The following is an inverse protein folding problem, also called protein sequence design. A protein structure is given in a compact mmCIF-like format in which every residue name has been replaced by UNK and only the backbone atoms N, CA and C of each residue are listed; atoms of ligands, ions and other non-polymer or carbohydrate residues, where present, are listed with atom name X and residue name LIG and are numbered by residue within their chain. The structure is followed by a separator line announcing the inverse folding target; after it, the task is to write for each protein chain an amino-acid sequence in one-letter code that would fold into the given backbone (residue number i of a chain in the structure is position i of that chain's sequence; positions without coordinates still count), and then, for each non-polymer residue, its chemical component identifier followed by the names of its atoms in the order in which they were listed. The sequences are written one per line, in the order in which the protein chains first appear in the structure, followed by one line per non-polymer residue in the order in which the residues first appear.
data_IF_821840860080
#
_entry.id   IF_821840860080
#
_cell.length_a   1.000
_cell.length_b   1.000
_cell.length_c   1.000
_cell.angle_alpha   90.00
_cell.angle_beta   90.00
_cell.angle_gamma   90.00
#
_symmetry.space_group_name_H-M   'P 1'
#
loop_
_entity.id
_entity.type
_entity.pdbx_description
1 polymer ?
#
# COMPACT_ATOMS: atom_id res chain seq x y z
N UNK A 1 -21.89 6.80 4.07
CA UNK A 1 -20.97 8.11 3.24
C UNK A 1 -19.95 7.73 2.45
N UNK A 2 -19.75 8.59 1.46
CA UNK A 2 -18.55 8.67 0.86
C UNK A 2 -17.39 8.97 1.79
N UNK A 3 -16.12 8.54 1.91
CA UNK A 3 -15.44 9.06 2.82
C UNK A 3 -13.96 9.36 2.11
N UNK A 4 -14.57 10.07 1.16
CA UNK A 4 -13.13 10.54 -0.20
C UNK A 4 -11.99 10.22 0.35
N UNK A 5 -11.87 9.14 0.93
CA UNK A 5 -10.11 8.47 1.08
C UNK A 5 -9.28 7.52 0.30
N UNK A 6 -8.04 7.56 0.41
CA UNK A 6 -7.49 6.85 -0.49
C UNK A 6 -5.95 6.35 -0.12
N UNK A 7 -5.46 5.58 -0.31
CA UNK A 7 -4.50 5.05 -0.24
C UNK A 7 -3.29 5.61 -1.93
N UNK A 8 -2.10 5.70 -1.47
CA UNK A 8 -1.31 6.00 -2.35
C UNK A 8 0.16 5.16 -2.40
N UNK A 9 0.69 4.54 -3.16
CA UNK A 9 1.86 3.32 -2.65
C UNK A 9 3.29 4.32 -3.90
N UNK A 10 3.26 5.28 -3.71
CA UNK A 10 4.58 5.91 -4.68
C UNK A 10 6.01 4.67 -4.70
N UNK A 11 5.93 4.50 -5.83
CA UNK A 11 7.53 3.65 -5.64
C UNK A 11 8.64 4.05 -6.58
N UNK A 12 9.76 4.58 -5.79
CA UNK A 12 10.80 5.53 -5.54
C UNK A 12 11.94 4.46 -5.85
N UNK A 13 12.68 4.67 -7.32
CA UNK A 13 13.67 4.25 -7.53
C UNK A 13 15.42 4.37 -6.74
N UNK A 14 15.14 4.29 -5.40
CA UNK A 14 15.51 4.46 -4.15
C UNK A 14 15.77 3.49 -2.99
N UNK A 15 16.80 2.56 -2.57
CA UNK A 15 16.53 1.66 -1.77
C UNK A 15 18.03 1.35 -0.82
N UNK A 16 18.47 2.39 -0.96
CA UNK A 16 20.00 2.12 -0.22
C UNK A 16 20.45 3.37 0.88
N UNK A 17 19.71 4.63 0.99
CA UNK A 17 20.27 5.64 1.20
C UNK A 17 19.35 6.04 2.31
N UNK A 18 19.34 5.70 3.25
CA UNK A 18 17.90 5.79 4.41
C UNK A 18 17.62 7.29 4.76
N UNK A 19 18.66 8.34 4.32
CA UNK A 19 18.44 9.73 5.01
C UNK A 19 17.62 10.39 3.48
N UNK A 20 17.82 9.81 2.46
CA UNK A 20 16.86 10.28 1.13
C UNK A 20 15.55 9.60 1.03
N UNK A 21 15.45 8.14 1.73
CA UNK A 21 14.52 7.76 2.31
C UNK A 21 13.78 8.56 2.74
N UNK A 22 14.18 8.47 3.97
CA UNK A 22 13.52 9.37 5.28
C UNK A 22 12.78 11.04 4.80
N UNK A 23 13.51 11.36 3.79
CA UNK A 23 12.51 12.80 3.35
C UNK A 23 11.96 12.80 2.88
N UNK A 24 11.90 11.58 1.48
CA UNK A 24 10.80 11.67 0.87
C UNK A 24 9.45 11.20 1.47
N UNK A 25 9.72 9.93 2.33
CA UNK A 25 8.79 10.19 3.55
C UNK A 25 8.08 11.28 4.34
N UNK A 26 9.29 12.18 4.49
CA UNK A 26 8.72 13.27 5.45
C UNK A 26 8.41 14.14 4.31
N UNK A 27 8.53 14.55 3.21
CA UNK A 27 7.65 15.50 2.04
C UNK A 27 6.56 15.05 1.93
N UNK A 28 6.37 13.76 2.43
CA UNK A 28 4.46 13.17 1.95
C UNK A 28 4.04 13.52 3.40
N UNK A 29 4.26 13.71 4.33
CA UNK A 29 3.81 14.00 5.88
C UNK A 29 2.43 14.93 5.59
N UNK A 30 2.28 15.68 4.75
CA UNK A 30 1.45 16.18 4.97
C UNK A 30 -0.35 15.00 4.47
N UNK A 31 0.00 14.23 4.17
CA UNK A 31 -0.63 12.80 4.09
C UNK A 31 -0.70 11.68 4.96
N UNK A 32 -1.23 10.85 5.61
CA UNK A 32 -0.43 9.65 6.45
C UNK A 32 0.11 8.98 6.19
N UNK A 33 1.19 8.98 6.10
CA UNK A 33 2.47 7.67 5.69
C UNK A 33 1.91 6.73 6.99
N UNK A 34 1.60 5.79 6.18
CA UNK A 34 1.39 4.62 6.45
C UNK A 34 2.58 3.39 7.14
N UNK A 35 3.11 3.29 5.48
CA UNK A 35 4.31 2.72 5.53
C UNK A 35 5.43 2.92 4.97
N UNK A 36 7.09 2.57 5.35
CA UNK A 36 7.78 2.81 4.25
C UNK A 36 8.25 1.41 4.39
N UNK A 37 8.69 0.76 2.70
CA UNK A 37 9.49 -0.53 2.68
C UNK A 37 10.73 -0.25 1.83
N UNK A 38 12.04 -0.34 2.22
CA UNK A 38 12.92 0.21 1.50
C UNK A 38 13.60 -1.47 0.79
N UNK A 39 14.01 -1.81 0.28
CA UNK A 39 14.83 -3.08 -0.10
C UNK A 39 15.99 -2.44 -1.22
N UNK A 40 17.07 -2.75 -1.08
CA UNK A 40 18.57 -2.28 -1.37
C UNK A 40 18.69 -3.31 -1.90
N UNK A 41 18.24 -4.24 -1.99
CA UNK A 41 18.51 -5.40 -3.43
C UNK A 41 18.39 -5.32 -4.56
N UNK A 42 16.91 -4.64 -4.47
CA UNK A 42 16.25 -3.93 -5.68
C UNK A 42 16.58 -2.31 -5.90
N UNK A 43 17.15 -1.99 -5.10
CA UNK A 43 17.49 -0.38 -5.23
C UNK A 43 15.83 0.42 -5.37
N UNK A 44 15.08 -0.08 -4.21
CA UNK A 44 13.27 0.66 -4.45
C UNK A 44 12.90 0.89 -3.10
N UNK A 45 12.28 1.91 -3.31
CA UNK A 45 11.49 2.27 -2.39
C UNK A 45 9.65 2.50 -2.49
N UNK A 46 9.28 1.63 -1.34
CA UNK A 46 7.73 1.68 -1.72
C UNK A 46 7.23 2.90 -0.47
N UNK A 47 6.27 3.38 -0.46
CA UNK A 47 5.98 4.25 0.45
C UNK A 47 4.37 4.12 0.25
N UNK A 48 3.95 4.04 1.55
CA UNK A 48 2.33 3.83 1.32
C UNK A 48 1.79 4.82 2.71
N UNK A 49 0.85 6.37 1.86
CA UNK A 49 0.40 7.19 2.08
C UNK A 49 -1.01 6.70 1.98
N UNK A 50 -2.15 7.30 3.18
CA UNK A 50 -3.11 7.89 2.81
C UNK A 50 -3.90 8.81 3.25
N UNK A 51 -5.18 9.65 2.71
CA UNK A 51 -5.16 10.88 2.85
C UNK A 51 -6.47 10.78 1.94
N UNK A 52 -7.46 12.58 2.78
CA UNK A 52 -8.23 12.31 1.45
C UNK A 52 -7.37 13.64 0.46
N UNK A 53 -8.25 14.10 -0.89
CA UNK A 53 -7.76 14.28 -1.33
C UNK A 53 -6.53 15.66 -2.27
N UNK A 54 -7.40 16.67 -1.54
CA UNK A 54 -6.60 17.67 -1.39
C UNK A 54 -5.04 17.56 -0.43
N UNK A 55 -4.81 16.71 0.76
CA UNK A 55 -3.92 16.58 1.68
C UNK A 55 -3.06 15.63 0.67
N UNK A 56 -3.63 14.45 -0.27
CA UNK A 56 -2.73 13.47 -0.71
C UNK A 56 -2.02 13.91 -1.90
N UNK A 57 -3.22 14.57 -2.82
CA UNK A 57 -2.13 15.14 -4.24
C UNK A 57 -1.01 15.97 -3.66
N UNK A 58 -1.11 16.93 -2.35
CA UNK A 58 -0.11 17.94 -2.02
C UNK A 58 1.13 17.00 -1.61
N UNK A 59 0.74 16.19 -1.03
CA UNK A 59 2.06 14.88 -0.31
C UNK A 59 2.94 14.50 -1.80
N UNK A 60 2.03 13.71 -2.59
CA UNK A 60 2.60 12.67 -3.56
C UNK A 60 3.48 13.66 -4.70
N UNK A 61 3.02 14.70 -4.75
CA UNK A 61 3.92 15.95 -5.12
C UNK A 61 5.13 16.28 -4.54
N UNK A 62 4.99 16.72 -3.60
CA UNK A 62 6.18 16.89 -2.96
C UNK A 62 6.74 15.81 -2.09
N UNK A 63 6.29 14.92 -2.70
CA UNK A 63 7.52 13.66 -2.32
C UNK A 63 7.88 13.22 -3.80
N UNK A 64 7.55 13.20 -5.23
CA UNK A 64 8.13 13.05 -5.90
C UNK A 64 8.85 14.38 -6.15
N UNK A 65 8.51 15.85 -6.19
CA UNK A 65 9.46 16.68 -5.94
C UNK A 65 10.90 16.46 -5.39
N UNK A 66 10.88 16.38 -4.11
CA UNK A 66 11.73 15.76 -2.97
C UNK A 66 12.88 14.72 -4.24
N UNK A 67 11.70 13.50 -4.24
CA UNK A 67 12.50 12.35 -5.35
C UNK A 67 14.12 12.96 -6.46
N UNK A 68 12.66 13.60 -7.29
CA UNK A 68 13.20 14.09 -8.19
C UNK A 68 14.80 15.27 -7.97
N UNK A 69 14.76 15.85 -7.23
CA UNK A 69 15.88 16.67 -6.56
C UNK A 69 17.29 15.88 -5.67
N UNK A 70 16.83 14.68 -5.49
CA UNK A 70 17.51 13.98 -4.48
C UNK A 70 18.30 12.57 -5.53
N UNK A 71 17.49 12.01 -6.09
CA UNK A 71 17.67 11.07 -7.10
C UNK A 71 18.42 11.48 -8.43
N UNK A 72 19.47 10.69 -8.95
CA UNK A 72 19.96 10.53 -10.59
C UNK A 72 19.98 9.34 -10.90
N UNK A 73 18.67 9.11 -11.77
CA UNK A 73 18.39 8.03 -12.32
C UNK A 73 19.89 6.90 -13.26
N UNK A 74 20.44 8.06 -14.04
CA UNK A 74 21.47 7.74 -14.98
C UNK A 74 22.57 7.23 -13.59
N UNK A 75 22.61 7.44 -12.69
CA UNK A 75 23.58 6.76 -11.40
C UNK A 75 22.92 5.46 -10.64
N UNK A 76 21.56 5.41 -10.16
CA UNK A 76 21.08 4.27 -10.12
C UNK A 76 21.08 3.25 -10.46
N UNK A 77 21.03 2.29 -9.82
CA UNK A 77 21.36 0.39 -10.05
C UNK A 77 20.68 -0.38 -9.11
N UNK A 78 19.91 -0.92 -9.54
CA UNK A 78 18.74 -1.77 -9.05
C UNK A 78 18.59 -3.27 -10.22
N UNK A 79 18.07 -4.02 -9.64
CA UNK A 79 17.33 -5.38 -10.25
C UNK A 79 16.27 -5.11 -10.88
N UNK A 80 15.43 -4.06 -10.24
CA UNK A 80 13.95 -4.00 -10.41
C UNK A 80 14.10 -3.30 -11.70
N UNK A 81 13.06 -3.45 -12.35
CA UNK A 81 12.65 -2.52 -14.42
C UNK A 81 12.01 -1.00 -13.63
N UNK A 82 12.76 0.31 -14.07
CA UNK A 82 12.13 1.26 -13.94
C UNK A 82 11.83 2.51 -15.01
N UNK A 83 11.27 3.22 -14.65
CA UNK A 83 11.04 4.28 -15.87
C UNK A 83 11.75 5.60 -15.46
N UNK A 84 11.57 5.88 -14.00
CA UNK A 84 12.17 6.88 -13.60
C UNK A 84 12.33 6.78 -11.69
N UNK A 85 12.71 8.14 -11.27
CA UNK A 85 12.95 8.83 -10.17
C UNK A 85 11.76 8.10 -9.60
N UNK A 86 10.67 8.99 -9.70
CA UNK A 86 9.34 8.32 -9.43
C UNK A 86 8.53 7.43 -10.66
N UNK A 87 8.62 5.69 -10.04
CA UNK A 87 8.49 4.85 -11.41
C UNK A 87 6.81 4.94 -11.27
N UNK A 88 5.86 4.43 -10.33
CA UNK A 88 4.88 4.30 -10.17
C UNK A 88 3.59 5.17 -9.28
N UNK A 89 2.93 5.47 -9.28
CA UNK A 89 2.45 6.53 -8.23
C UNK A 89 0.89 6.16 -8.56
N UNK A 90 0.31 5.32 -7.98
CA UNK A 90 -0.93 4.23 -8.05
C UNK A 90 -1.92 5.28 -6.65
N UNK A 91 -3.10 5.54 -7.29
CA UNK A 91 -3.92 5.84 -6.11
C UNK A 91 -4.80 4.78 -6.33
N UNK A 92 -5.30 4.72 -4.91
CA UNK A 92 -6.42 3.19 -4.33
C UNK A 92 -7.68 3.84 -3.99
N UNK A 93 -8.75 3.42 -4.11
CA UNK A 93 -9.74 4.47 -3.89
C UNK A 93 -9.93 2.84 -1.87
N UNK A 94 -9.84 4.08 -0.90
CA UNK A 94 -10.58 2.90 0.08
C UNK A 94 -11.72 3.43 0.90
N UNK A 95 -12.53 2.29 1.46
CA UNK A 95 -13.95 2.16 1.78
C UNK A 95 -14.83 1.78 0.79
N UNK A 96 -15.50 3.10 0.80
CA UNK A 96 -16.67 3.29 -0.45
C UNK A 96 -16.58 4.13 -1.25
N UNK A 97 -15.45 4.79 -1.18
CA UNK A 97 -14.51 5.29 -2.39
C UNK A 97 -14.21 5.15 -3.84
N UNK A 98 -15.17 5.67 -4.62
CA UNK A 98 -15.20 5.13 -5.81
C UNK A 98 -13.68 5.20 -6.65
N UNK A 99 -13.39 4.27 -7.78
CA UNK A 99 -12.22 3.98 -8.79
C UNK A 99 -12.20 5.26 -9.67
N UNK A 100 -13.23 5.72 -10.09
CA UNK A 100 -13.34 7.05 -10.67
C UNK A 100 -13.24 8.32 -9.80
N UNK A 101 -12.86 8.50 -8.64
CA UNK A 101 -12.55 9.23 -7.96
C UNK A 101 -11.19 9.44 -7.58
N UNK A 102 -10.48 8.49 -7.24
CA UNK A 102 -9.36 7.46 -7.57
C UNK A 102 -8.43 8.15 -9.11
N UNK A 103 -9.24 7.68 -10.14
CA UNK A 103 -8.67 8.50 -11.61
C UNK A 103 -8.78 9.85 -11.90
N UNK A 104 -10.08 11.31 -10.78
CA UNK A 104 -9.41 12.29 -11.43
C UNK A 104 -8.85 12.70 -10.04
N UNK A 105 -7.99 12.35 -9.07
CA UNK A 105 -6.80 12.39 -8.33
C UNK A 105 -5.46 11.97 -8.83
N UNK A 106 -5.28 10.78 -9.68
CA UNK A 106 -4.08 10.66 -10.52
C UNK A 106 -3.96 11.57 -11.85
N UNK A 107 -5.16 11.86 -12.44
CA UNK A 107 -5.02 12.82 -13.24
C UNK A 107 -4.56 14.64 -12.57
N UNK A 108 -5.12 15.30 -11.50
CA UNK A 108 -4.63 16.08 -11.03
C UNK A 108 -3.47 16.05 -10.72
N UNK A 109 -2.67 15.05 -9.78
CA UNK A 109 -1.55 14.92 -9.85
C UNK A 109 -0.53 14.24 -11.11
N UNK A 110 -1.00 14.07 -11.66
CA UNK A 110 0.00 14.29 -12.88
C UNK A 110 -0.01 15.23 -13.61
N UNK A 111 -0.80 16.20 -13.53
CA UNK A 111 -0.90 17.62 -14.53
C UNK A 111 -0.04 18.95 -13.35
N UNK A 112 -0.11 18.29 -12.48
CA UNK A 112 0.78 19.26 -11.17
C UNK A 112 2.01 18.94 -11.09
N UNK A 113 2.58 17.51 -11.47
CA UNK A 113 3.92 16.89 -11.50
C UNK A 113 4.34 17.56 -13.27
N UNK A 114 3.90 17.66 -13.90
CA UNK A 114 4.63 18.57 -15.32
C UNK A 114 4.58 19.49 -14.95
N UNK A 115 3.44 20.26 -14.64
CA UNK A 115 3.51 21.74 -14.11
C UNK A 115 4.47 22.41 -13.63
N UNK A 116 5.10 21.71 -12.45
CA UNK A 116 6.03 22.30 -11.37
C UNK A 116 6.77 21.84 -11.66
N UNK A 117 7.14 20.38 -12.29
CA UNK A 117 8.57 19.85 -12.12
C UNK A 117 8.96 19.23 -13.35
N UNK A 118 8.03 19.12 -14.46
CA UNK A 118 8.50 18.93 -16.05
C UNK A 118 8.95 17.64 -16.37
N UNK A 119 8.59 16.57 -15.24
CA UNK A 119 8.31 15.30 -15.38
C UNK A 119 7.54 14.77 -16.56
N UNK A 120 7.94 14.04 -17.73
CA UNK A 120 6.31 13.34 -18.61
C UNK A 120 5.82 12.90 -17.46
N UNK A 121 4.56 12.31 -18.02
CA UNK A 121 3.17 11.81 -16.92
C UNK A 121 2.93 10.36 -17.86
N UNK A 122 2.94 9.46 -17.52
CA UNK A 122 2.08 8.57 -18.40
C UNK A 122 0.96 8.05 -17.49
N UNK A 123 -0.35 7.96 -17.70
CA UNK A 123 -1.45 7.63 -17.40
C UNK A 123 -1.80 6.25 -17.66
N UNK A 124 -2.17 5.21 -16.39
CA UNK A 124 -2.46 3.78 -16.62
C UNK A 124 -3.49 3.29 -15.48
N UNK A 125 -4.02 2.29 -16.12
CA UNK A 125 -4.70 1.98 -15.00
C UNK A 125 -6.08 1.73 -15.37
N UNK A 126 -7.65 2.16 -14.25
CA UNK A 126 -8.64 2.81 -14.86
C UNK A 126 -8.86 3.94 -15.76
N UNK A 127 -9.74 3.53 -16.48
CA UNK A 127 -9.87 4.13 -17.77
C UNK A 127 -8.82 5.03 -18.84
N UNK A 128 -7.61 4.02 -18.54
CA UNK A 128 -6.73 4.75 -19.38
C UNK A 128 -6.36 3.10 -20.30
N UNK A 129 -6.23 3.19 -21.43
CA UNK A 129 -5.77 2.14 -22.71
C UNK A 129 -4.49 1.57 -22.42
N UNK A 130 -3.31 2.29 -22.39
CA UNK A 130 -2.03 1.79 -21.81
C UNK A 130 -2.12 0.93 -20.87
N UNK A 131 -1.19 -0.02 -20.54
CA UNK A 131 -0.46 -0.86 -19.61
C UNK A 131 1.12 -0.12 -19.20
N UNK A 132 1.17 -0.75 -18.12
CA UNK A 132 2.54 -0.23 -17.87
C UNK A 132 3.31 -1.27 -18.55
N UNK A 133 3.36 -2.47 -19.02
CA UNK A 133 3.95 -2.87 -19.88
C UNK A 133 4.63 -2.11 -21.27
N UNK A 134 3.07 -1.52 -21.67
CA UNK A 134 3.19 -1.01 -23.29
C UNK A 134 4.38 0.24 -22.73
N UNK A 135 4.13 1.06 -21.71
CA UNK A 135 4.50 2.47 -20.98
C UNK A 135 6.02 1.60 -21.22
N UNK A 136 6.86 0.67 -20.67
CA UNK A 136 7.95 0.31 -20.46
C UNK A 136 8.75 0.02 -21.06
N UNK A 137 7.98 -0.57 -22.35
CA UNK A 137 8.12 -1.08 -23.56
C UNK A 137 8.22 0.23 -24.75
N UNK A 138 8.29 1.68 -24.34
CA UNK A 138 8.27 2.73 -25.67
C UNK A 138 6.89 2.97 -26.00
N UNK A 139 5.74 2.15 -26.42
CA UNK A 139 5.06 1.82 -27.54
C UNK A 139 4.27 2.76 -27.33
N UNK A 140 3.94 3.99 -26.45
CA UNK A 140 2.88 5.15 -26.11
C UNK A 140 3.58 6.36 -25.68
N UNK A 141 3.18 7.64 -26.03
CA UNK A 141 3.61 8.62 -25.90
C UNK A 141 2.91 9.29 -24.45
N UNK A 142 3.34 10.02 -23.35
CA UNK A 142 2.99 10.40 -22.31
C UNK A 142 1.67 10.92 -22.78
N UNK A 143 0.68 10.98 -21.63
CA UNK A 143 -0.38 11.96 -21.10
C UNK A 143 0.01 12.86 -20.98
N UNK A 144 0.56 13.80 -20.56
CA UNK A 144 1.45 14.91 -20.52
C UNK A 144 2.47 15.46 -20.82
N UNK A 145 2.94 16.20 -21.12
CA UNK A 145 4.24 16.42 -20.91
C UNK A 145 5.11 16.04 -22.54
N UNK A 146 6.24 16.58 -22.94
CA UNK A 146 7.29 16.01 -23.90
C UNK A 146 7.59 14.67 -23.62
N UNK A 147 7.60 14.17 -25.19
CA UNK A 147 7.96 12.64 -25.45
C UNK A 147 9.05 12.18 -24.86
N UNK A 148 9.85 13.35 -25.01
CA UNK A 148 11.67 12.96 -24.04
C UNK A 148 11.48 12.59 -22.83
N UNK A 149 12.08 11.41 -22.34
CA UNK A 149 12.44 11.77 -20.81
C UNK A 149 13.33 12.64 -20.39
N UNK A 150 12.60 13.05 -18.77
CA UNK A 150 13.25 14.14 -17.92
C UNK A 150 14.86 13.00 -17.95
N UNK A 151 16.06 14.05 -18.09
CA UNK A 151 17.24 13.67 -18.23
C UNK A 151 18.11 12.72 -16.80
N UNK A 152 17.49 13.48 -15.81
CA UNK A 152 18.29 12.48 -14.72
C UNK A 152 17.29 12.36 -13.91
N UNK A 153 15.59 12.29 -14.07
CA UNK A 153 14.50 11.59 -13.29
C UNK A 153 13.38 10.64 -14.42
N UNK A 154 13.58 10.05 -15.86
CA UNK A 154 13.23 9.58 -16.85
C UNK A 154 11.55 10.08 -16.61
N UNK A 155 10.66 9.55 -16.79
CA UNK A 155 9.15 9.86 -16.83
C UNK A 155 9.00 8.83 -15.32
N UNK A 156 7.20 9.73 -15.09
CA UNK A 156 6.34 8.59 -14.15
C UNK A 156 5.10 8.26 -14.67
N UNK A 157 4.77 6.47 -14.24
CA UNK A 157 3.37 6.64 -14.29
C UNK A 157 2.78 6.57 -13.32
N UNK A 158 1.38 7.58 -13.58
CA UNK A 158 0.28 7.11 -12.39
C UNK A 158 -0.68 6.59 -12.91
N UNK A 159 -1.54 6.64 -12.03
CA UNK A 159 -2.48 5.83 -12.54
C UNK A 159 -3.58 5.26 -11.19
N UNK A 160 -5.20 4.99 -11.51
CA UNK A 160 -6.12 4.30 -10.75
C UNK A 160 -6.48 2.96 -10.81
N UNK A 161 -6.13 2.28 -9.83
CA UNK A 161 -5.89 1.06 -9.42
C UNK A 161 -6.86 0.06 -8.20
N UNK A 162 -7.51 -1.01 -8.41
CA UNK A 162 -8.05 -1.35 -7.25
C UNK A 162 -6.91 -1.78 -6.12
N UNK A 163 -6.97 -2.19 -4.80
CA UNK A 163 -5.87 -2.96 -4.01
C UNK A 163 -5.07 -3.83 -4.94
N UNK A 164 -3.55 -3.93 -4.65
CA UNK A 164 -2.53 -5.15 -5.27
C UNK A 164 -1.99 -5.70 -4.30
N UNK A 165 -1.15 -6.83 -4.26
CA UNK A 165 -0.24 -7.28 -3.25
C UNK A 165 0.59 -7.82 -4.33
N UNK A 166 2.47 -7.03 -3.68
CA UNK A 166 3.30 -7.76 -4.20
C UNK A 166 3.95 -8.50 -3.07
N UNK A 167 3.46 -10.03 -3.35
CA UNK A 167 3.69 -11.14 -2.81
C UNK A 167 5.23 -11.56 -3.41
N UNK A 168 6.38 -12.09 -3.00
CA UNK A 168 7.41 -12.57 -2.92
C UNK A 168 7.77 -14.01 -2.24
N UNK A 169 8.26 -15.18 -3.26
CA UNK A 169 8.67 -16.25 -2.61
C UNK A 169 10.31 -16.36 -3.40
N UNK A 170 10.91 -16.89 -1.71
CA UNK A 170 11.66 -17.70 -2.52
C UNK A 170 11.54 -18.80 -2.92
N UNK A 171 12.48 -19.37 -4.19
CA UNK A 171 12.47 -20.64 -4.73
C UNK A 171 14.41 -21.51 -4.13
N UNK A 172 13.73 -22.39 -3.15
CA UNK A 172 14.86 -23.24 -2.77
C UNK A 172 15.37 -24.26 -4.02
N UNK A 173 16.37 -24.28 -4.15
CA UNK A 173 17.10 -25.41 -5.66
C UNK A 173 16.12 -24.99 -6.95
N UNK A 174 15.96 -24.16 -7.07
CA UNK A 174 15.35 -23.97 -8.82
C UNK A 174 16.16 -23.26 -9.33
N UNK A 175 17.00 -23.50 -10.36
CA UNK A 175 17.42 -22.36 -11.25
C UNK A 175 16.90 -21.55 -11.73
N UNK A 176 17.41 -20.47 -12.48
CA UNK A 176 16.47 -18.95 -13.44
C UNK A 176 15.91 -19.77 -14.77
N UNK A 177 16.62 -20.51 -14.98
CA UNK A 177 15.70 -20.80 -16.16
C UNK A 177 14.31 -21.31 -15.54
N UNK A 178 14.15 -22.37 -14.92
CA UNK A 178 13.13 -22.98 -14.51
C UNK A 178 12.70 -22.31 -13.91
N UNK A 179 12.90 -21.28 -12.96
CA UNK A 179 11.84 -20.18 -12.42
C UNK A 179 11.47 -19.34 -13.55
N UNK A 180 12.11 -18.82 -14.47
CA UNK A 180 11.40 -18.03 -15.14
C UNK A 180 10.46 -18.46 -16.19
N UNK A 181 10.59 -20.32 -16.45
CA UNK A 181 9.21 -21.12 -16.98
C UNK A 181 8.16 -20.91 -15.91
N UNK A 182 8.25 -20.91 -14.73
CA UNK A 182 7.26 -20.93 -13.85
C UNK A 182 6.60 -20.18 -13.78
N UNK A 183 7.26 -18.37 -13.58
CA UNK A 183 6.85 -17.34 -13.93
C UNK A 183 5.98 -17.00 -14.77
N UNK A 184 6.47 -17.09 -15.93
CA UNK A 184 5.72 -17.36 -17.35
C UNK A 184 4.09 -18.31 -17.21
N UNK A 185 4.14 -19.26 -16.56
CA UNK A 185 2.82 -20.23 -16.33
C UNK A 185 2.35 -19.96 -15.41
N UNK A 186 2.46 -18.49 -14.57
CA UNK A 186 1.53 -18.12 -13.86
C UNK A 186 0.90 -16.83 -14.30
N UNK A 187 1.73 -16.30 -14.91
CA UNK A 187 1.03 -15.08 -15.85
C UNK A 187 -0.35 -15.31 -16.52
N UNK A 188 -1.16 -14.38 -15.75
CA UNK A 188 -2.51 -14.65 -16.91
C UNK A 188 -2.31 -14.22 -18.30
N UNK A 189 -1.21 -13.07 -18.64
CA UNK A 189 -0.97 -13.06 -20.02
C UNK A 189 -0.39 -13.99 -21.01
N UNK A 190 -0.56 -15.30 -20.19
CA UNK A 190 0.05 -16.08 -20.60
C UNK A 190 -1.00 -17.30 -20.36
N UNK A 191 -1.56 -16.81 -20.07
CA UNK A 191 -2.81 -18.44 -19.59
C UNK A 191 -2.90 -18.30 -18.75
N UNK A 192 -2.34 -18.08 -17.60
CA UNK A 192 -1.78 -18.62 -16.18
C UNK A 192 -3.35 -17.98 -15.24
N UNK A 193 -2.70 -17.86 -13.81
CA UNK A 193 -4.04 -17.76 -12.67
C UNK A 193 -4.41 -16.10 -12.58
N UNK A 194 -5.53 -15.88 -12.91
CA UNK A 194 -6.30 -14.68 -13.14
C UNK A 194 -5.81 -13.96 -12.08
N UNK A 195 -5.60 -12.67 -12.63
CA UNK A 195 -4.97 -11.54 -11.55
C UNK A 195 -3.10 -11.50 -11.35
N UNK A 196 -2.65 -12.29 -11.80
CA UNK A 196 -1.11 -12.71 -11.56
C UNK A 196 -0.31 -11.99 -12.49
N UNK A 197 0.70 -11.14 -11.97
CA UNK A 197 1.64 -10.88 -12.67
C UNK A 197 2.90 -11.75 -12.33
N UNK A 198 4.18 -12.33 -12.88
CA UNK A 198 5.19 -12.52 -12.04
C UNK A 198 6.60 -12.25 -13.18
N UNK A 199 7.55 -11.73 -11.95
CA UNK A 199 8.88 -12.01 -12.31
C UNK A 199 10.18 -13.01 -11.65
N UNK A 200 11.26 -12.99 -11.89
CA UNK A 200 11.95 -13.88 -11.67
C UNK A 200 13.28 -12.86 -11.40
N UNK A 201 14.25 -13.28 -10.08
CA UNK A 201 14.96 -11.89 -9.63
C UNK A 201 16.26 -12.93 -9.27
N UNK A 202 17.39 -12.74 -9.54
CA UNK A 202 18.62 -13.44 -9.21
C UNK A 202 19.19 -12.53 -7.68
N UNK A 203 19.17 -12.71 -6.20
CA UNK A 203 19.62 -11.97 -5.55
C UNK A 203 21.17 -12.40 -5.23
N UNK A 204 21.28 -11.88 -4.46
CA UNK A 204 22.68 -11.94 -3.84
C UNK A 204 22.73 -13.62 -2.95
N UNK A 205 23.60 -14.17 -3.26
CA UNK A 205 24.15 -15.94 -2.56
C UNK A 205 23.19 -16.67 -3.39
N UNK A 206 23.14 -16.67 -4.19
CA UNK A 206 22.34 -17.38 -5.73
C UNK A 206 21.28 -17.88 -5.35
N UNK A 207 20.25 -16.89 -4.76
CA UNK A 207 18.81 -16.99 -4.37
C UNK A 207 17.84 -16.63 -5.14
N UNK A 208 16.94 -17.39 -5.46
CA UNK A 208 16.05 -17.11 -6.57
C UNK A 208 14.97 -16.70 -6.13
N UNK A 209 14.28 -15.73 -6.41
CA UNK A 209 12.72 -14.85 -6.01
C UNK A 209 12.14 -14.23 -7.33
N UNK A 210 10.87 -15.45 -6.90
CA UNK A 210 9.53 -15.32 -7.87
C UNK A 210 8.80 -13.72 -6.99
N UNK A 211 8.91 -12.97 -7.68
CA UNK A 211 8.05 -11.91 -6.98
C UNK A 211 6.66 -11.89 -8.23
N UNK A 212 5.47 -11.59 -7.22
CA UNK A 212 4.22 -11.41 -8.36
C UNK A 212 3.60 -10.33 -7.73
N UNK A 213 2.76 -9.61 -8.48
CA UNK A 213 1.63 -8.69 -7.99
C UNK A 213 0.42 -9.35 -8.40
N UNK A 214 -0.21 -9.35 -7.59
CA UNK A 214 -1.90 -9.95 -7.59
C UNK A 214 -2.68 -8.41 -7.31
N UNK A 215 -3.50 -8.99 -8.42
CA UNK A 215 -4.44 -7.47 -8.73
C UNK A 215 -5.80 -7.98 -9.01
N UNK A 216 -6.11 -9.02 -8.64
CA UNK A 216 -7.87 -9.52 -8.39
C UNK A 216 -7.59 -10.41 -7.44
N UNK A 217 -7.49 -9.66 -6.37
CA UNK A 217 -7.37 -10.31 -4.56
C UNK A 217 -8.36 -11.12 -4.91
N UNK A 218 -9.72 -10.93 -4.65
CA UNK A 218 -10.99 -12.07 -4.68
C UNK A 218 -11.18 -13.28 -5.68
N UNK A 219 -10.41 -13.13 -6.68
CA UNK A 219 -10.31 -14.42 -7.38
C UNK A 219 -8.84 -15.03 -6.84
N UNK A 220 -7.82 -14.75 -7.12
CA UNK A 220 -6.41 -15.40 -6.68
C UNK A 220 -5.64 -14.46 -5.70
N UNK A 221 -5.80 -14.54 -4.66
CA UNK A 221 -5.16 -13.86 -3.46
C UNK A 221 -3.68 -14.77 -3.39
N UNK A 222 -3.11 -13.98 -2.13
CA UNK A 222 -1.64 -14.73 -1.49
C UNK A 222 -1.63 -16.45 -1.26
N UNK A 223 -3.03 -16.82 -0.92
CA UNK A 223 -3.43 -17.77 -0.55
C UNK A 223 -3.38 -18.65 -1.43
N UNK A 224 -3.93 -18.37 -2.26
CA UNK A 224 -4.39 -19.10 -3.70
C UNK A 224 -2.91 -19.23 -4.66
N UNK A 225 -2.30 -18.48 -4.31
CA UNK A 225 -0.88 -18.65 -5.25
C UNK A 225 -0.21 -19.60 -4.37
N UNK A 226 -0.12 -19.70 -2.70
CA UNK A 226 0.92 -20.55 -2.53
C UNK A 226 -0.01 -22.24 -2.79
N UNK A 227 -1.41 -22.43 -2.87
CA UNK A 227 -1.47 -23.85 -2.89
C UNK A 227 -1.52 -24.51 -4.39
N UNK A 228 -1.10 -22.59 -5.25
CA UNK A 228 -0.86 -23.45 -7.40
C UNK A 228 0.16 -24.14 -6.99
N UNK A 229 1.04 -23.01 -6.27
CA UNK A 229 2.73 -23.56 -6.15
C UNK A 229 3.04 -24.85 -5.89
N UNK A 230 2.35 -24.89 -4.39
CA UNK A 230 2.20 -26.50 -3.77
C UNK A 230 1.86 -27.57 -4.88
N UNK A 231 0.76 -27.44 -5.75
CA UNK A 231 0.12 -28.20 -6.23
C UNK A 231 1.16 -28.90 -7.02
N UNK A 232 2.15 -27.70 -7.97
CA UNK A 232 2.69 -27.71 -9.07
C UNK A 232 4.39 -28.27 -8.53
N UNK A 233 4.18 -28.61 -6.93
CA UNK A 233 5.22 -29.61 -6.52
C UNK A 233 6.52 -28.42 -6.11
N UNK A 234 6.49 -27.19 -6.27
CA UNK A 234 7.26 -26.50 -6.17
C UNK A 234 7.50 -25.81 -4.51
N UNK A 235 9.08 -26.22 -4.39
CA UNK A 235 9.39 -25.98 -2.77
C UNK A 235 9.44 -24.54 -2.39
N UNK A 236 8.17 -23.94 -1.53
CA UNK A 236 8.47 -22.54 -0.96
C UNK A 236 9.35 -22.78 0.07
N UNK A 237 10.04 -21.17 0.05
CA UNK A 237 10.76 -20.76 0.98
C UNK A 237 10.21 -19.61 1.52
N UNK A 238 10.63 -18.77 1.77
CA UNK A 238 10.67 -17.73 2.63
C UNK A 238 9.26 -16.60 1.63
N UNK A 239 8.52 -16.27 2.54
CA UNK A 239 7.53 -15.81 1.48
C UNK A 239 7.36 -13.78 2.31
N UNK A 240 7.37 -13.45 1.54
CA UNK A 240 7.37 -11.63 1.70
C UNK A 240 6.31 -10.82 1.20
N UNK A 241 5.62 -10.15 2.05
CA UNK A 241 4.83 -9.04 1.62
C UNK A 241 6.00 -7.71 1.38
N UNK A 242 5.77 -7.23 0.22
CA UNK A 242 6.34 -5.97 -0.34
C UNK A 242 4.83 -5.07 0.25
N UNK A 243 5.29 -3.85 1.26
CA UNK A 243 4.32 -3.02 1.63
C UNK A 243 3.31 -3.77 2.45
N UNK A 244 1.71 -3.13 2.24
CA UNK A 244 1.00 -3.08 3.10
C UNK A 244 -0.26 -4.31 2.12
N UNK A 245 -0.90 -5.17 2.76
CA UNK A 245 -1.84 -6.32 2.60
C UNK A 245 -2.81 -5.95 3.18
N UNK A 246 -3.98 -6.04 2.28
CA UNK A 246 -5.22 -5.75 2.88
C UNK A 246 -5.98 -7.22 4.02
N UNK A 247 -6.18 -7.10 5.22
CA UNK A 247 -6.48 -8.32 6.19
C UNK A 247 -7.57 -9.13 5.13
N UNK A 248 -8.15 -9.45 4.75
CA UNK A 248 -8.95 -9.97 4.45
C UNK A 248 -8.40 -11.35 3.69
N UNK A 249 -7.08 -10.88 2.92
CA UNK A 249 -6.51 -11.83 1.95
C UNK A 249 -4.84 -11.66 2.79
N UNK A 250 -5.02 -11.26 3.64
CA UNK A 250 -3.43 -11.75 4.77
C UNK A 250 -2.77 -13.36 4.85
N UNK A 251 -1.58 -13.68 4.36
CA UNK A 251 -1.46 -14.89 4.89
C UNK A 251 -0.13 -13.94 6.39
N UNK A 252 0.52 -15.56 6.68
CA UNK A 252 1.80 -15.20 7.91
C UNK A 252 2.55 -13.94 6.88
N UNK A 253 2.75 -14.28 5.81
CA UNK A 253 3.87 -13.32 5.05
C UNK A 253 3.62 -11.56 5.31
N UNK A 254 2.01 -11.16 5.80
CA UNK A 254 1.61 -10.39 6.15
C UNK A 254 1.52 -9.48 7.67
N UNK A 255 2.20 -10.56 8.63
CA UNK A 255 2.32 -9.85 10.19
C UNK A 255 2.68 -8.78 10.16
N UNK A 256 2.12 -8.06 11.03
CA UNK A 256 3.18 -6.81 11.01
C UNK A 256 2.46 -6.20 9.71
N UNK A 257 2.07 -5.81 8.75
CA UNK A 257 1.74 -5.08 7.01
C UNK A 257 0.37 -4.99 7.15
N UNK A 258 -0.26 -5.28 8.30
CA UNK A 258 -1.74 -4.80 7.77
C UNK A 258 -2.24 -3.67 7.35
N UNK A 259 -2.97 -3.52 5.88
CA UNK A 259 -3.42 -2.08 5.93
C UNK A 259 -4.14 -1.63 6.99
N UNK A 260 -5.11 -2.15 7.42
CA UNK A 260 -6.30 -1.58 7.93
C UNK A 260 -5.66 -1.65 9.41
N UNK A 261 -5.01 -2.04 10.04
CA UNK A 261 -4.09 -1.73 11.07
C UNK A 261 -3.01 -0.29 11.34
N UNK A 262 -2.19 -0.04 9.88
CA UNK A 262 -1.82 0.80 9.29
C UNK A 262 -2.28 1.86 9.49
N UNK A 263 -3.73 2.10 9.04
CA UNK A 263 -4.48 2.93 8.64
C UNK A 263 -4.97 3.35 10.22
N UNK A 264 -5.46 2.33 10.95
CA UNK A 264 -5.76 2.42 12.18
C UNK A 264 -4.79 3.54 13.38
N UNK A 265 -3.54 3.03 13.30
CA UNK A 265 -2.56 3.29 13.87
C UNK A 265 -1.75 4.52 13.65
N UNK A 266 -2.19 5.00 12.31
CA UNK A 266 -1.69 6.36 11.82
C UNK A 266 -2.82 7.98 12.18
N UNK A 267 -4.71 7.06 12.38
CA UNK A 267 -5.02 7.70 12.59
C UNK A 267 -5.35 8.17 14.29
N UNK A 268 -4.22 7.14 14.99
CA UNK A 268 -4.39 7.34 16.42
C UNK A 268 -2.95 8.01 17.08
N UNK A 269 -1.93 8.26 15.76
CA UNK A 269 -0.86 8.96 15.85
C UNK A 269 -1.09 10.50 15.27
N UNK A 270 -2.05 10.72 14.79
CA UNK A 270 -2.73 11.73 14.38
C UNK A 270 -3.65 12.35 15.82
N UNK A 271 -4.39 11.52 16.13
CA UNK A 271 -4.67 12.07 17.41
C UNK A 271 -3.61 12.26 18.49
N UNK A 272 -3.23 11.54 18.56
CA UNK A 272 -1.72 11.84 19.80
C UNK A 272 -1.05 13.27 19.49
N UNK A 273 -0.71 13.64 18.24
CA UNK A 273 -0.14 15.02 17.59
C UNK A 273 -1.13 16.15 17.90
N UNK A 274 -2.53 16.02 17.83
CA UNK A 274 -3.54 16.67 17.92
C UNK A 274 -3.94 17.17 19.64
N UNK A 275 -3.75 15.95 20.31
CA UNK A 275 -3.90 16.04 21.87
C UNK A 275 -2.30 16.99 22.14
N UNK A 276 -1.54 16.53 22.15
CA UNK A 276 -0.27 17.63 22.08
C UNK A 276 -0.43 18.90 21.74
N UNK A 277 -0.93 18.86 21.08
CA UNK A 277 -1.26 20.58 20.44
C UNK A 277 -2.53 21.27 21.77
N UNK A 278 -2.95 20.74 22.30
CA UNK A 278 -3.91 21.23 23.12
C UNK A 278 -2.99 21.56 24.31
N UNK A 279 -1.85 21.50 24.87
CA UNK A 279 -0.65 21.81 26.01
C UNK A 279 -1.25 21.29 27.29
N UNK A 280 -2.47 21.21 27.70
CA UNK A 280 -3.22 20.75 28.98
C UNK A 280 -2.66 18.82 29.51
N UNK A 281 -2.68 18.65 30.75
CA UNK A 281 -2.22 17.95 30.88
C UNK A 281 -3.14 16.75 30.75
N UNK A 282 -4.44 16.46 30.67
CA UNK A 282 -5.16 16.10 30.19
C UNK A 282 -4.95 15.01 28.56
N UNK A 283 -4.66 16.23 27.90
CA UNK A 283 -4.34 15.63 27.11
C UNK A 283 -3.03 15.00 26.53
N UNK A 284 -2.34 15.68 27.04
CA UNK A 284 -0.71 15.17 27.34
C UNK A 284 -0.74 13.80 27.52
N UNK A 285 -1.04 13.26 28.82
CA UNK A 285 -1.68 11.85 28.82
C UNK A 285 -2.25 10.85 28.18
N UNK A 286 -3.53 11.77 27.10
CA UNK A 286 -4.42 11.12 26.16
C UNK A 286 -3.22 11.06 25.32
N UNK A 287 -2.39 11.61 24.73
CA UNK A 287 -1.21 12.03 23.38
C UNK A 287 -0.58 10.55 23.95
N UNK A 288 0.14 10.41 25.07
CA UNK A 288 1.28 9.41 24.95
C UNK A 288 0.49 7.78 25.34
N UNK A 289 -0.73 8.09 25.68
CA UNK A 289 -1.45 6.36 25.83
C UNK A 289 -2.00 6.14 24.00
N UNK A 290 -2.10 7.05 23.26
CA UNK A 290 -2.16 7.11 21.72
C UNK A 290 -1.41 6.80 20.94
N UNK A 291 0.16 7.39 21.22
CA UNK A 291 0.99 6.84 20.41
C UNK A 291 1.49 5.34 21.43
N UNK A 292 1.54 4.90 22.31
CA UNK A 292 1.68 3.52 22.74
C UNK A 292 0.67 2.26 22.05
N UNK A 293 -1.07 3.27 21.97
CA UNK A 293 -1.87 2.01 21.59
C UNK A 293 -1.60 2.30 19.60
N UNK A 294 -1.37 3.15 19.38
CA UNK A 294 -0.56 3.13 17.67
C UNK A 294 0.63 2.22 17.19
N UNK A 295 1.59 2.26 18.24
CA UNK A 295 3.23 1.54 18.39
C UNK A 295 1.93 -0.06 17.99
N UNK A 296 1.32 -0.13 19.06
CA UNK A 296 0.37 -1.61 19.46
C UNK A 296 0.15 -2.15 18.27
N UNK A 297 -0.87 -1.55 17.66
CA UNK A 297 -1.70 -1.73 16.28
C UNK A 297 -1.07 -1.68 15.36
N UNK A 298 -0.02 -1.12 14.90
CA UNK A 298 1.25 -1.14 14.05
C UNK A 298 1.38 -2.77 13.74
N UNK A 299 2.03 -3.39 14.92
CA UNK A 299 2.49 -4.41 15.25
C UNK A 299 1.26 -5.60 14.89
N UNK A 300 0.55 -5.39 14.60
CA UNK A 300 -0.94 -6.69 14.55
C UNK A 300 -0.46 -7.78 14.02
N UNK A 301 -0.61 -8.88 14.38
CA UNK A 301 0.17 -10.19 13.62
C UNK A 301 -1.57 -10.80 13.09
N UNK A 302 -1.40 -11.67 12.35
CA UNK A 302 -2.56 -12.40 11.23
C UNK A 302 -3.26 -13.31 12.78
N UNK A 303 -3.54 -13.46 13.72
CA UNK A 303 -3.90 -14.62 14.77
C UNK A 303 -5.19 -13.93 14.58
N UNK A 304 -6.53 -14.34 14.15
CA UNK A 304 -7.86 -14.18 14.89
C UNK A 304 -8.20 -12.86 15.79
N UNK A 305 -7.68 -13.17 16.89
CA UNK A 305 -7.80 -12.76 18.23
C UNK A 305 -7.30 -11.29 18.37
N UNK A 306 -5.64 -11.20 17.69
CA UNK A 306 -4.98 -10.54 17.37
C UNK A 306 -6.00 -9.17 16.64
N UNK A 307 -6.19 -9.75 15.12
CA UNK A 307 -6.49 -9.12 14.36
C UNK A 307 -8.10 -8.57 15.10
N UNK A 308 -8.82 -9.19 15.68
CA UNK A 308 -10.32 -9.09 16.51
C UNK A 308 -9.95 -7.50 17.42
N UNK A 309 -9.24 -7.65 18.22
CA UNK A 309 -8.87 -7.10 19.56
C UNK A 309 -8.24 -5.52 18.71
N UNK A 310 -7.57 -5.73 17.71
CA UNK A 310 -7.17 -4.47 16.70
C UNK A 310 -8.47 -3.32 16.29
N UNK A 311 -9.45 -4.32 15.26
CA UNK A 311 -10.86 -3.82 15.06
C UNK A 311 -11.47 -3.28 16.02
N UNK A 312 -11.47 -4.03 17.17
CA UNK A 312 -12.13 -3.18 18.62
C UNK A 312 -11.97 -2.15 18.90
N UNK A 313 -10.43 -1.82 19.34
CA UNK A 313 -9.34 -0.55 19.42
C UNK A 313 -9.51 0.42 18.32
N UNK A 314 -9.56 -0.30 16.91
CA UNK A 314 -9.60 0.98 16.23
C UNK A 314 -11.44 1.63 16.12
N UNK A 315 -12.25 0.79 16.53
CA UNK A 315 -13.80 0.89 16.73
C UNK A 315 -13.79 1.88 17.94
N UNK A 316 -13.46 1.66 18.83
CA UNK A 316 -13.61 2.74 20.29
C UNK A 316 -12.26 4.05 20.21
N UNK A 317 -11.80 4.07 19.15
CA UNK A 317 -10.96 5.14 19.31
C UNK A 317 -11.16 6.40 18.51
N UNK A 318 -12.53 5.82 17.86
CA UNK A 318 -13.30 6.91 17.37
C UNK A 318 -14.29 7.59 18.65
N UNK A 319 -14.54 7.02 19.88
CA UNK A 319 -15.47 7.64 20.88
C UNK A 319 -14.44 8.63 21.94
N UNK A 320 -12.86 8.14 22.04
CA UNK A 320 -11.71 8.65 22.47
C UNK A 320 -11.42 9.68 22.11
N UNK A 321 -11.28 9.80 20.77
CA UNK A 321 -10.66 11.27 19.90
C UNK A 321 -11.86 12.65 19.84
N UNK A 322 -13.22 11.63 19.50
CA UNK A 322 -14.22 12.54 20.71
C UNK A 322 -14.59 13.08 21.93
N UNK A 323 -14.39 12.26 22.48
CA UNK A 323 -14.56 13.11 23.94
C UNK A 323 -13.43 14.14 24.17
N UNK A 324 -12.17 14.02 23.66
CA UNK A 324 -11.02 14.81 23.71
C UNK A 324 -10.89 15.95 22.20
N UNK A 325 -12.33 16.17 21.74
CA UNK A 325 -11.87 16.68 20.42
C UNK A 325 -11.63 17.12 19.47
N UNK A 326 -10.62 15.96 19.25
CA UNK A 326 -10.07 16.31 18.23
C UNK A 326 -9.98 15.07 16.89
N UNK A 327 -11.34 14.47 17.32
CA UNK A 327 -12.00 13.51 16.10
C UNK A 327 -12.28 14.57 14.46
N UNK A 328 -11.62 14.52 13.58
CA UNK A 328 -11.46 14.70 12.49
C UNK A 328 -12.48 13.90 11.54
N UNK A 329 -13.21 14.08 10.33
CA UNK A 329 -13.79 13.20 9.81
C UNK A 329 -12.73 12.24 9.05
N UNK A 330 -11.60 12.56 8.43
CA UNK A 330 -10.72 12.19 8.26
C UNK A 330 -10.18 11.14 8.96
N UNK A 331 -9.55 11.13 10.27
CA UNK A 331 -9.35 10.30 11.40
C UNK A 331 -10.66 9.22 11.63
N UNK A 332 -12.40 9.92 11.57
CA UNK A 332 -12.92 8.88 11.49
C UNK A 332 -13.45 8.13 10.40
N UNK A 333 -13.24 8.06 9.43
CA UNK A 333 -12.91 7.73 7.83
C UNK A 333 -11.96 6.74 7.84
N UNK A 334 -10.77 6.84 8.34
CA UNK A 334 -9.68 5.92 8.44
C UNK A 334 -10.17 4.66 9.64
N UNK A 335 -10.42 4.96 10.75
CA UNK A 335 -10.86 4.18 11.72
C UNK A 335 -11.89 3.32 11.44
N UNK A 336 -13.17 3.80 11.05
CA UNK A 336 -13.76 2.69 10.58
C UNK A 336 -13.78 1.92 9.08
N UNK A 337 -13.10 2.34 8.20
CA UNK A 337 -12.65 1.50 7.37
C UNK A 337 -11.41 0.43 8.14
N UNK A 338 -10.70 1.10 8.77
CA UNK A 338 -10.00 -0.22 9.87
C UNK A 338 -10.71 -0.91 10.12
N UNK A 339 -11.56 -0.80 10.93
CA UNK A 339 -12.24 -1.36 11.78
C UNK A 339 -12.82 -2.16 11.13
N UNK A 340 -13.67 -1.97 10.04
CA UNK A 340 -14.73 -2.80 8.98
C UNK A 340 -14.13 -3.72 8.29
N UNK A 341 -12.65 -3.47 7.35
CA UNK A 341 -11.53 -4.98 7.00
C UNK A 341 -11.36 -5.35 7.54
N UNK A 342 -10.74 -4.79 8.92
CA UNK A 342 -10.62 -6.16 10.10
C UNK A 342 -11.79 -7.05 10.27
N UNK A 343 -13.09 -6.23 10.70
CA UNK A 343 -14.05 -7.31 10.90
C UNK A 343 -14.42 -7.99 9.60
N UNK A 344 -14.38 -7.51 8.46
CA UNK A 344 -15.03 -8.29 7.18
C UNK A 344 -14.04 -9.70 6.97
N UNK A 345 -12.56 -9.38 7.59
CA UNK A 345 -11.47 -10.20 7.39
C UNK A 345 -11.71 -11.88 8.16
N UNK A 346 -12.66 -11.67 9.02
CA UNK A 346 -13.23 -12.67 9.96
C UNK A 346 -13.95 -13.69 9.25
N UNK A 347 -13.35 -14.67 8.97
CA UNK A 347 -14.57 -16.14 8.27
C UNK A 347 -15.09 -16.48 9.59
N UNK A 348 -15.97 -17.10 8.76
CA UNK A 348 -17.62 -17.55 9.70
C UNK A 348 -16.77 -18.73 10.95
N UNK A 349 -15.88 -18.95 11.04
CA UNK A 349 -15.14 -20.43 12.06
C UNK A 349 -14.68 -19.37 13.35
N UNK A 350 -14.11 -18.19 12.84
CA UNK A 350 -13.54 -17.09 13.82
C UNK A 350 -14.88 -16.08 14.58
N UNK A 351 -16.10 -15.78 13.54
CA UNK A 351 -17.36 -15.56 14.33
C UNK A 351 -18.27 -16.12 15.19
N UNK A 352 -17.95 -17.19 14.77
CA UNK A 352 -18.31 -18.28 15.58
C UNK A 352 -17.84 -18.45 17.24
N UNK A 353 -15.92 -18.20 17.02
CA UNK A 353 -15.38 -18.71 18.01
C UNK A 353 -16.02 -17.56 19.33
N UNK A 354 -15.57 -15.94 18.24
CA UNK A 354 -15.90 -14.92 18.79
C UNK A 354 -17.12 -14.10 19.28
N UNK A 355 -18.18 -14.97 19.29
CA UNK A 355 -19.28 -14.62 19.00
C UNK A 355 -20.04 -12.94 19.61
N UNK A 356 -20.13 -13.28 21.08
CA UNK A 356 -20.14 -11.92 21.94
C UNK A 356 -19.15 -10.84 21.42
N UNK A 357 -17.88 -10.87 21.50
CA UNK A 357 -17.14 -9.89 20.67
C UNK A 357 -17.43 -9.41 19.62
N UNK A 358 -18.01 -10.29 18.53
CA UNK A 358 -18.15 -9.78 17.10
C UNK A 358 -19.66 -8.89 17.53
N UNK A 359 -20.51 -9.64 17.82
CA UNK A 359 -21.40 -8.49 18.34
C UNK A 359 -21.11 -7.51 19.11
N UNK A 360 -21.08 -6.67 19.81
CA UNK A 360 -20.24 -6.03 20.75
C UNK A 360 -19.55 -4.99 19.53
N UNK A 361 -18.88 -5.35 18.73
CA UNK A 361 -17.91 -4.67 17.55
C UNK A 361 -18.99 -4.06 16.04
N UNK A 362 -20.15 -5.05 16.19
CA UNK A 362 -21.05 -5.08 14.97
C UNK A 362 -22.21 -3.93 15.61
N UNK A 363 -22.62 -3.89 16.52
CA UNK A 363 -23.02 -2.42 17.34
C UNK A 363 -22.19 -1.26 17.22
N UNK A 364 -20.79 -1.35 17.67
CA UNK A 364 -19.70 -0.23 17.25
C UNK A 364 -20.17 0.63 15.62
N UNK A 365 -19.96 -0.36 15.25
CA UNK A 365 -19.97 -0.18 13.45
C UNK A 365 -21.33 -0.13 13.17
N UNK A 366 -22.46 0.23 13.83
CA UNK A 366 -23.37 0.71 13.22
C UNK A 366 -24.32 -0.69 11.96
N UNK A 367 -23.29 -1.65 12.41
CA UNK A 367 -23.44 -2.92 11.74
C UNK A 367 -24.77 -3.77 11.91
N UNK A 368 -25.24 -3.63 13.34
CA UNK A 368 -26.29 -4.51 13.90
C UNK A 368 -27.80 -4.52 12.70
N UNK A 369 -27.92 -5.35 12.41
CA UNK A 369 -29.55 -5.27 11.08
C UNK A 369 -29.13 -5.25 9.92
N UNK A 370 -28.13 -5.48 9.87
CA UNK A 370 -27.52 -5.63 7.91
C UNK A 370 -27.56 -7.51 7.61
N UNK A 371 -27.66 -7.99 8.19
CA UNK A 371 -28.05 -9.59 8.13
C UNK A 371 -28.85 -10.02 7.32
#
# INVERSE_FOLDING_TARGET
MDHDLFESIPNFSEGSRPEVIAQLAGAAARAHVLDVDADADHNRAVISVAGRRHDLVDALVASVEMAVERIDLREHRGVHPRVGVADVVPIVPLGGTSLRAARDIAQAVGNLIWARIHVPVYFYGYGESNTLADIRAGRVAPGVGDSSHHPTAGAICVGARLPLVAFNVLLPDVDASKARALARSLRESSGGLRGVQALVFELPGDRIQLSMNLFRLGETPPAGVITELVQRGVALGTQQIIGLCPAAVATSAAAGRLLEARLAAAAARRGAELCAAQRDDEHLRLAGRLEQTADAISRTAIEPEQMLSTAEQAAALVGVLKAARVLTDELEAMLRIAAQGLRIAMGPEIQAAFTTRIRALDRRLDLAGRD
#
